data_IF_141035371676
#
_entry.id   IF_141035371676
#
_cell.length_a   1.000
_cell.length_b   1.000
_cell.length_c   1.000
_cell.angle_alpha   90.00
_cell.angle_beta   90.00
_cell.angle_gamma   90.00
#
_symmetry.space_group_name_H-M   'P 1'
#
loop_
_entity.id
_entity.type
_entity.pdbx_description
1 polymer ?
#
# COMPACT_ATOMS: atom_id res chain seq x y z
N UNK A 1 25.00 -31.90 27.98
CA UNK A 1 24.22 -31.96 26.46
C UNK A 1 23.57 -30.80 26.34
N UNK A 2 24.21 -29.18 26.59
CA UNK A 2 22.70 -28.43 27.32
C UNK A 2 22.68 -27.85 25.97
N UNK A 3 21.09 -27.67 25.65
CA UNK A 3 20.52 -27.39 24.12
C UNK A 3 20.61 -26.68 24.01
N UNK A 4 21.21 -26.54 22.55
CA UNK A 4 21.94 -25.45 21.65
C UNK A 4 20.23 -24.66 20.64
N UNK A 5 18.90 -25.42 20.87
CA UNK A 5 17.44 -25.01 20.95
C UNK A 5 16.80 -24.10 21.41
N UNK A 6 17.52 -23.70 22.93
CA UNK A 6 16.62 -22.73 23.91
C UNK A 6 17.87 -21.38 23.15
N UNK A 7 18.84 -21.41 23.32
CA UNK A 7 19.84 -20.48 22.68
C UNK A 7 19.09 -19.52 21.76
N UNK A 8 18.77 -20.28 20.41
CA UNK A 8 18.25 -19.44 19.38
C UNK A 8 16.82 -18.81 19.41
N UNK A 9 16.54 -19.79 20.27
CA UNK A 9 14.61 -19.24 20.85
C UNK A 9 14.66 -17.87 21.58
N UNK A 10 16.10 -17.62 22.48
CA UNK A 10 15.83 -16.74 23.68
C UNK A 10 16.70 -15.38 22.91
N UNK A 11 17.24 -15.95 21.85
CA UNK A 11 17.58 -14.92 20.97
C UNK A 11 16.70 -13.82 20.36
N UNK A 12 16.25 -14.62 19.24
CA UNK A 12 14.95 -14.11 18.15
C UNK A 12 13.98 -13.10 19.75
N UNK A 13 13.66 -14.01 20.57
CA UNK A 13 12.40 -13.33 21.51
C UNK A 13 13.96 -12.02 21.91
N UNK A 14 14.94 -12.02 22.34
CA UNK A 14 15.69 -10.97 22.74
C UNK A 14 15.45 -9.79 21.63
N UNK A 15 16.17 -10.41 20.28
CA UNK A 15 16.07 -9.82 19.01
C UNK A 15 14.53 -8.75 18.78
N UNK A 16 13.35 -9.56 19.04
CA UNK A 16 12.54 -9.23 18.72
C UNK A 16 12.30 -7.61 19.47
N UNK A 17 11.85 -8.12 20.81
CA UNK A 17 12.09 -6.90 21.89
C UNK A 17 12.74 -6.32 21.79
N UNK A 18 13.70 -5.94 21.02
CA UNK A 18 15.01 -5.11 20.96
C UNK A 18 14.64 -4.30 19.71
N UNK A 19 14.41 -4.80 18.52
CA UNK A 19 14.00 -4.35 17.59
C UNK A 19 12.50 -3.19 17.76
N UNK A 20 11.81 -4.18 18.19
CA UNK A 20 10.39 -3.50 19.04
C UNK A 20 10.62 -2.62 19.63
N UNK A 21 11.85 -2.48 20.59
CA UNK A 21 12.02 -0.99 21.74
C UNK A 21 12.57 -0.23 20.56
N UNK A 22 13.34 -0.49 19.54
CA UNK A 22 14.43 0.70 18.82
C UNK A 22 13.95 1.14 17.30
N UNK A 23 12.31 0.45 17.37
CA UNK A 23 11.44 0.96 16.10
C UNK A 23 12.35 0.87 14.84
N UNK A 24 13.39 -0.41 14.90
CA UNK A 24 14.27 -0.28 13.59
C UNK A 24 13.62 -1.42 12.58
N UNK A 25 13.75 -1.06 11.41
CA UNK A 25 13.57 -1.68 10.52
C UNK A 25 13.18 -3.41 10.55
N UNK A 26 12.46 -3.89 10.15
CA UNK A 26 12.17 -5.70 10.24
C UNK A 26 13.46 -5.83 9.75
N UNK A 27 14.49 -6.24 10.19
CA UNK A 27 15.25 -7.47 9.53
C UNK A 27 15.35 -8.73 9.49
N UNK A 28 14.60 -9.15 8.27
CA UNK A 28 14.07 -10.01 8.03
C UNK A 28 14.98 -10.87 7.03
N UNK A 29 15.64 -12.41 7.32
CA UNK A 29 16.22 -12.76 6.20
C UNK A 29 15.81 -13.31 5.23
N UNK A 30 16.41 -13.75 4.06
CA UNK A 30 15.72 -14.37 2.96
C UNK A 30 14.87 -15.74 3.65
N UNK A 31 15.07 -16.17 3.83
CA UNK A 31 13.97 -17.21 3.99
C UNK A 31 12.79 -16.79 4.89
N UNK A 32 12.54 -15.99 5.96
CA UNK A 32 11.65 -15.40 6.29
C UNK A 32 10.75 -14.81 5.10
N UNK A 33 11.48 -14.05 4.70
CA UNK A 33 10.68 -12.79 3.37
C UNK A 33 9.66 -14.34 2.85
N UNK A 34 10.50 -14.79 2.31
CA UNK A 34 9.66 -15.31 1.38
C UNK A 34 8.41 -16.28 1.76
N UNK A 35 8.76 -16.75 3.16
CA UNK A 35 7.67 -17.87 4.02
C UNK A 35 6.47 -16.46 4.00
N UNK A 36 6.90 -14.73 4.69
CA UNK A 36 6.01 -14.06 4.57
C UNK A 36 5.60 -14.03 3.13
N UNK A 37 5.95 -13.94 1.93
CA UNK A 37 5.31 -13.77 0.90
C UNK A 37 4.29 -14.77 0.07
N UNK A 38 5.02 -15.91 0.69
CA UNK A 38 4.18 -16.70 0.15
C UNK A 38 2.68 -17.46 1.07
N UNK A 39 2.65 -16.93 2.42
CA UNK A 39 1.86 -16.77 3.01
C UNK A 39 0.77 -15.21 2.49
N UNK A 40 1.42 -14.35 2.96
CA UNK A 40 0.80 -13.56 2.32
C UNK A 40 -0.20 -13.42 0.67
N UNK A 41 0.64 -13.69 0.02
CA UNK A 41 -0.05 -13.84 -1.68
C UNK A 41 -1.36 -14.81 -1.42
N UNK A 42 -1.04 -16.00 -1.05
CA UNK A 42 -1.95 -17.15 -0.89
C UNK A 42 -3.44 -15.99 -0.50
N UNK A 43 -3.13 -15.95 0.64
CA UNK A 43 -4.60 -15.18 2.10
C UNK A 43 -5.09 -14.03 0.40
N UNK A 44 -4.16 -13.45 0.00
CA UNK A 44 -4.84 -11.61 -0.78
C UNK A 44 -5.37 -12.60 -1.53
N UNK A 45 -4.87 -13.30 -2.39
CA UNK A 45 -5.22 -13.79 -3.84
C UNK A 45 -6.96 -14.30 -4.02
N UNK A 46 -6.71 -15.50 -2.36
CA UNK A 46 -8.17 -15.86 -2.33
C UNK A 46 -9.63 -15.18 -1.53
N UNK A 47 -8.98 -13.91 -0.97
CA UNK A 47 -9.75 -12.85 -0.63
C UNK A 47 -10.07 -12.10 -1.71
N UNK A 48 -9.23 -11.73 -2.54
CA UNK A 48 -9.61 -10.77 -3.70
C UNK A 48 -10.21 -11.74 -4.48
N UNK A 49 -10.18 -13.01 -5.36
CA UNK A 49 -11.02 -13.64 -5.96
C UNK A 49 -12.23 -13.98 -4.90
N UNK A 50 -12.29 -14.47 -3.87
CA UNK A 50 -13.83 -14.49 -3.59
C UNK A 50 -14.28 -12.86 -3.74
N UNK A 51 -14.12 -11.97 -3.25
CA UNK A 51 -14.94 -10.73 -3.26
C UNK A 51 -15.29 -9.80 -4.78
N UNK A 52 -14.49 -10.53 -5.57
CA UNK A 52 -14.19 -10.09 -7.05
C UNK A 52 -15.66 -10.85 -7.73
N UNK A 53 -15.44 -12.35 -7.23
CA UNK A 53 -16.64 -13.28 -7.80
C UNK A 53 -18.42 -13.06 -7.16
N UNK A 54 -18.20 -12.80 -6.19
CA UNK A 54 -19.37 -12.26 -5.18
C UNK A 54 -19.73 -11.19 -4.96
N UNK A 55 -19.03 -10.15 -6.46
CA UNK A 55 -19.02 -8.83 -5.89
C UNK A 55 -19.21 -8.04 -4.67
N UNK A 56 -18.47 -8.02 -3.84
CA UNK A 56 -18.22 -7.96 -2.72
C UNK A 56 -17.58 -6.34 -2.63
N UNK A 57 -17.40 -5.62 -2.02
CA UNK A 57 -16.63 -4.40 -2.21
C UNK A 57 -15.10 -4.54 -1.53
N UNK A 58 -14.65 -3.91 -1.75
CA UNK A 58 -12.83 -3.79 -2.25
C UNK A 58 -11.99 -2.75 -0.97
N UNK A 59 -12.77 -2.51 -0.51
CA UNK A 59 -12.10 -1.45 1.30
C UNK A 59 -11.94 -2.21 1.94
N UNK A 60 -10.39 -1.61 2.50
CA UNK A 60 -9.79 -1.76 3.93
C UNK A 60 -9.44 -0.77 4.42
N UNK A 61 -9.27 -0.94 5.73
CA UNK A 61 -8.28 -0.28 6.42
C UNK A 61 -6.97 -0.20 6.75
N UNK A 62 -5.80 0.22 6.35
CA UNK A 62 -4.73 -0.16 6.63
C UNK A 62 -4.21 0.46 7.89
N UNK A 63 -3.38 0.11 9.06
CA UNK A 63 -2.90 0.33 9.77
C UNK A 63 -1.66 0.56 10.60
N UNK A 64 -0.68 1.39 11.17
CA UNK A 64 0.23 1.51 11.21
C UNK A 64 0.63 0.88 12.90
N UNK A 65 0.99 -0.56 13.00
CA UNK A 65 1.60 -1.17 13.64
C UNK A 65 2.36 -0.36 14.89
N UNK A 66 3.23 0.48 14.56
CA UNK A 66 3.77 1.41 15.68
C UNK A 66 2.48 2.27 16.43
N UNK A 67 1.42 3.06 16.17
CA UNK A 67 0.53 3.90 16.08
C UNK A 67 -0.87 3.40 15.92
N UNK A 68 -0.70 1.69 16.41
CA UNK A 68 -2.12 1.03 16.79
C UNK A 68 -3.28 1.61 17.25
N UNK A 69 -2.95 2.29 18.55
CA UNK A 69 -3.98 2.67 19.16
C UNK A 69 -4.53 4.14 19.25
N UNK A 70 -3.73 4.49 17.99
CA UNK A 70 -4.62 5.40 17.60
C UNK A 70 -6.03 5.74 16.84
N UNK A 71 -6.30 4.52 15.92
CA UNK A 71 -7.66 4.56 15.62
C UNK A 71 -9.09 3.72 16.53
N UNK A 72 -10.16 4.70 16.61
CA UNK A 72 -10.98 5.12 15.82
C UNK A 72 -10.28 7.00 15.35
N UNK A 73 -9.59 7.71 16.12
CA UNK A 73 -9.11 8.72 15.98
C UNK A 73 -8.69 9.19 15.25
N UNK A 74 -8.46 10.44 14.41
CA UNK A 74 -7.88 11.52 13.78
C UNK A 74 -7.13 12.20 14.81
N UNK A 75 -6.00 12.22 14.73
CA UNK A 75 -5.18 13.88 15.21
C UNK A 75 -4.61 14.55 13.42
N UNK A 76 -5.35 15.03 13.94
CA UNK A 76 -5.05 16.62 12.38
C UNK A 76 -3.85 17.49 12.39
N UNK A 77 -3.45 17.60 13.71
CA UNK A 77 -1.96 18.07 14.44
C UNK A 77 -0.62 16.96 13.74
N UNK A 78 -0.94 15.66 13.20
CA UNK A 78 0.24 14.57 12.88
C UNK A 78 0.65 15.18 11.88
N UNK A 79 1.57 15.47 11.27
CA UNK A 79 2.58 15.49 10.24
C UNK A 79 2.83 14.49 9.72
N UNK A 80 2.24 14.21 8.41
CA UNK A 80 2.69 13.18 7.56
C UNK A 80 1.60 12.47 6.98
N UNK A 81 1.77 10.71 6.96
CA UNK A 81 0.88 10.04 6.71
C UNK A 81 -0.47 9.45 7.98
N UNK A 82 -1.05 9.83 7.63
CA UNK A 82 -2.37 9.16 9.01
C UNK A 82 -1.85 7.68 9.54
N UNK A 83 -2.12 7.89 10.80
CA UNK A 83 -1.72 6.37 11.45
C UNK A 83 -2.74 5.18 10.67
N UNK A 84 -3.72 5.42 10.73
CA UNK A 84 -5.01 4.51 9.70
C UNK A 84 -5.23 5.47 8.47
N UNK A 85 -6.07 4.62 7.45
CA UNK A 85 -6.26 5.58 6.70
C UNK A 85 -7.36 4.05 5.76
N UNK A 86 -8.47 4.64 5.46
CA UNK A 86 -9.34 3.77 3.94
C UNK A 86 -8.87 3.59 2.76
N UNK A 87 -8.48 2.29 1.93
CA UNK A 87 -8.19 2.43 0.51
C UNK A 87 -8.98 1.22 0.01
N UNK A 88 -8.86 1.18 -1.48
CA UNK A 88 -9.13 -0.36 -2.02
C UNK A 88 -8.39 -1.00 -2.26
N UNK A 89 -8.32 -2.38 -1.81
CA UNK A 89 -7.77 -3.49 -2.30
C UNK A 89 -8.04 -3.59 -3.54
N UNK A 90 -6.95 -3.12 -4.50
CA UNK A 90 -7.23 -3.43 -5.85
C UNK A 90 -6.39 -4.76 -6.72
N UNK A 91 -5.58 -5.56 -5.58
CA UNK A 91 -5.40 -6.50 -6.47
C UNK A 91 -3.79 -6.63 -5.80
N UNK A 92 -3.17 -7.81 -6.28
CA UNK A 92 -1.59 -8.27 -5.73
C UNK A 92 -0.60 -8.02 -6.69
N UNK A 93 0.77 -7.33 -6.81
CA UNK A 93 1.64 -7.95 -7.46
C UNK A 93 2.82 -8.41 -6.84
N UNK A 94 4.22 -8.85 -7.38
CA UNK A 94 5.02 -9.76 -7.21
C UNK A 94 5.59 -9.90 -6.04
N UNK A 95 5.36 -8.89 -5.45
CA UNK A 95 5.67 -8.52 -4.12
C UNK A 95 5.00 -8.16 -3.03
N UNK A 96 3.76 -7.89 -3.25
CA UNK A 96 2.53 -7.42 -2.10
C UNK A 96 1.49 -7.06 -2.89
N UNK A 97 0.47 -6.22 -2.05
CA UNK A 97 -0.56 -5.61 -2.50
C UNK A 97 -0.49 -4.35 -3.11
N UNK A 98 -1.58 -4.13 -3.88
CA UNK A 98 -1.77 -2.66 -4.53
C UNK A 98 -3.09 -1.87 -3.67
N UNK A 99 -2.67 -0.67 -3.06
CA UNK A 99 -3.86 -0.03 -2.50
C UNK A 99 -4.04 1.19 -3.04
N UNK A 100 -5.27 1.09 -3.63
CA UNK A 100 -5.81 2.38 -4.48
C UNK A 100 -6.29 3.75 -3.66
N UNK A 101 -5.49 4.66 -3.88
CA UNK A 101 -5.78 5.71 -3.03
C UNK A 101 -6.32 7.22 -3.96
N UNK A 102 -6.44 7.04 -5.02
CA UNK A 102 -7.18 8.38 -5.54
C UNK A 102 -7.51 8.03 -7.00
N UNK A 103 -8.51 8.13 -7.46
CA UNK A 103 -8.75 8.54 -9.02
C UNK A 103 -8.60 10.00 -9.70
N UNK A 104 -8.44 10.06 -10.56
CA UNK A 104 -8.16 11.01 -11.32
C UNK A 104 -7.74 10.90 -12.91
N UNK A 105 -6.77 11.82 -13.60
CA UNK A 105 -6.72 12.01 -15.09
C UNK A 105 -5.32 12.73 -15.22
N UNK A 106 -4.22 12.04 -15.98
CA UNK A 106 -2.89 12.60 -16.42
C UNK A 106 -3.39 13.05 -17.69
N UNK A 107 -2.26 13.77 -18.55
CA UNK A 107 -2.53 14.43 -19.62
C UNK A 107 -0.93 14.01 -20.02
N UNK A 108 -0.92 13.53 -21.46
CA UNK A 108 0.59 13.95 -22.16
C UNK A 108 1.47 15.12 -22.21
N UNK A 109 2.25 15.77 -21.69
CA UNK A 109 2.88 16.69 -21.98
C UNK A 109 3.68 16.99 -23.63
N UNK A 110 2.71 17.55 -24.54
CA UNK A 110 3.13 17.96 -26.08
C UNK A 110 4.65 17.60 -26.24
N UNK A 111 5.63 18.68 -25.44
CA UNK A 111 6.99 18.85 -25.63
C UNK A 111 8.03 17.47 -25.44
N UNK A 112 7.33 16.51 -24.25
CA UNK A 112 8.41 15.38 -24.63
C UNK A 112 7.89 14.56 -24.44
N UNK A 113 6.32 14.02 -24.82
CA UNK A 113 5.42 12.66 -24.99
C UNK A 113 5.15 11.96 -23.75
N UNK A 114 5.32 12.49 -22.20
CA UNK A 114 5.07 11.74 -21.31
C UNK A 114 3.87 12.14 -20.40
N UNK A 115 3.75 11.36 -19.63
CA UNK A 115 2.51 12.08 -18.58
C UNK A 115 2.76 13.08 -17.69
N UNK A 116 2.09 13.70 -17.27
CA UNK A 116 1.78 14.82 -16.26
C UNK A 116 0.76 14.71 -15.74
N UNK A 117 0.22 15.64 -14.68
CA UNK A 117 -0.79 15.90 -13.94
C UNK A 117 -1.94 16.92 -15.00
N UNK A 118 -3.17 16.81 -14.41
CA UNK A 118 -4.26 17.69 -15.75
C UNK A 118 -4.36 19.19 -14.76
N UNK A 119 -3.78 20.28 -15.81
CA UNK A 119 -4.44 21.41 -15.06
C UNK A 119 -5.78 21.87 -14.99
N UNK A 120 -5.98 21.34 -14.14
CA UNK A 120 -7.64 22.00 -13.71
C UNK A 120 -7.55 23.21 -13.80
N UNK A 121 -6.67 24.14 -12.92
CA UNK A 121 -7.18 25.56 -13.11
C UNK A 121 -7.55 26.32 -14.35
N UNK A 122 -6.67 25.60 -15.44
CA UNK A 122 -7.07 25.91 -16.53
C UNK A 122 -8.40 25.02 -17.29
N UNK A 123 -9.23 24.63 -16.78
CA UNK A 123 -10.35 23.77 -17.14
C UNK A 123 -9.61 22.52 -18.25
N UNK A 124 -8.12 22.12 -18.00
CA UNK A 124 -8.10 21.42 -19.15
C UNK A 124 -8.38 20.02 -19.27
N UNK A 125 -8.89 19.42 -20.07
CA UNK A 125 -9.07 17.82 -19.64
C UNK A 125 -8.05 16.96 -20.10
N UNK A 126 -7.99 15.50 -18.97
CA UNK A 126 -7.19 14.56 -19.25
C UNK A 126 -6.96 13.77 -20.14
N UNK A 127 -5.95 13.22 -20.82
CA UNK A 127 -6.46 12.32 -21.90
C UNK A 127 -6.40 10.56 -21.26
N UNK A 128 -5.87 10.32 -20.14
CA UNK A 128 -6.22 9.39 -19.94
C UNK A 128 -6.94 9.32 -18.24
N UNK A 129 -7.50 8.26 -17.83
CA UNK A 129 -8.14 8.04 -16.60
C UNK A 129 -7.45 7.11 -15.83
N UNK A 130 -6.71 7.80 -14.59
CA UNK A 130 -6.05 6.51 -14.12
C UNK A 130 -6.49 6.32 -12.54
N UNK A 131 -5.74 5.78 -11.82
CA UNK A 131 -5.90 5.40 -10.37
C UNK A 131 -4.34 5.81 -9.91
N UNK A 132 -4.01 6.40 -8.72
CA UNK A 132 -2.92 6.15 -7.80
C UNK A 132 -3.28 5.15 -6.95
N UNK A 133 -1.62 4.17 -7.34
CA UNK A 133 -2.07 2.50 -6.57
C UNK A 133 -0.61 3.06 -5.62
N UNK A 134 -1.20 2.61 -4.38
CA UNK A 134 0.18 2.51 -3.79
C UNK A 134 0.76 1.33 -3.24
N UNK A 135 1.58 0.77 -3.82
CA UNK A 135 2.18 -0.71 -3.59
C UNK A 135 3.47 -1.46 -2.09
N UNK A 136 1.87 -1.75 -1.32
CA UNK A 136 2.73 -2.17 0.23
C UNK A 136 3.21 -4.06 -0.36
N UNK A 137 4.56 -4.07 0.21
CA UNK A 137 5.31 -5.43 0.20
C UNK A 137 4.72 -6.41 1.51
N UNK A 138 4.29 -7.50 1.13
CA UNK A 138 4.07 -8.22 1.96
C UNK A 138 5.02 -8.52 3.13
N UNK A 139 6.00 -7.84 2.89
CA UNK A 139 6.94 -8.29 4.22
C UNK A 139 6.63 -7.22 5.15
N UNK A 140 6.04 -6.24 4.56
CA UNK A 140 5.14 -4.95 5.91
C UNK A 140 4.06 -5.38 6.27
N UNK A 141 3.46 -6.08 5.89
CA UNK A 141 2.63 -7.02 6.76
C UNK A 141 2.16 -7.64 7.75
N UNK A 142 1.80 -7.59 8.79
CA UNK A 142 2.20 -7.97 10.43
C UNK A 142 0.52 -9.18 9.97
N UNK A 143 -0.42 -8.49 10.09
CA UNK A 143 -1.76 -9.16 10.21
C UNK A 143 -2.75 -8.82 9.73
N UNK A 144 -3.76 -8.67 9.64
CA UNK A 144 -5.18 -8.76 8.54
C UNK A 144 -6.59 -9.62 9.53
N UNK A 145 -6.98 -8.54 9.53
CA UNK A 145 -8.52 -9.27 10.47
C UNK A 145 -9.48 -8.49 8.66
N UNK A 146 -10.61 -9.77 8.73
CA UNK A 146 -11.27 -9.35 7.23
C UNK A 146 -12.89 -9.70 7.41
N UNK A 147 -13.46 -9.71 8.74
CA UNK A 147 -14.37 -9.59 9.54
C UNK A 147 -14.47 -7.96 10.03
N UNK A 148 -13.28 -7.11 10.05
CA UNK A 148 -13.72 -6.16 10.37
C UNK A 148 -13.98 -5.61 11.76
N UNK A 149 -14.55 -4.35 12.18
CA UNK A 149 -14.57 -3.82 13.66
C UNK A 149 -16.58 -3.33 13.81
N UNK A 150 -16.72 -2.99 14.85
CA UNK A 150 -17.83 -2.43 14.73
C UNK A 150 -18.05 -0.63 14.36
N UNK A 151 -16.64 -0.07 14.16
CA UNK A 151 -16.90 1.33 13.52
C UNK A 151 -16.85 1.54 12.22
N UNK A 152 -16.91 -0.04 11.61
CA UNK A 152 -17.22 0.65 10.19
C UNK A 152 -17.31 -1.16 9.22
N UNK A 153 -17.02 -2.21 9.86
CA UNK A 153 -17.37 -3.69 9.37
C UNK A 153 -15.95 -4.25 8.24
N UNK A 154 -15.09 -2.85 8.17
CA UNK A 154 -14.26 -2.43 6.92
C UNK A 154 -13.04 -3.55 7.41
N UNK A 155 -12.28 -4.76 6.72
CA UNK A 155 -11.51 -5.19 7.12
C UNK A 155 -10.17 -4.77 7.15
N UNK A 156 -9.66 -4.73 7.97
CA UNK A 156 -8.14 -4.49 8.68
C UNK A 156 -6.98 -5.29 8.35
N UNK A 157 -5.34 -4.53 7.92
CA UNK A 157 -4.66 -5.13 7.13
C UNK A 157 -3.19 -4.19 8.38
N UNK A 158 -2.72 -4.97 9.12
CA UNK A 158 -1.95 -3.90 9.82
C UNK A 158 -0.57 -4.20 9.23
N UNK A 159 0.17 -3.17 9.35
CA UNK A 159 1.37 -2.93 8.37
C UNK A 159 2.40 -1.90 9.14
N UNK A 160 3.73 -2.30 9.25
CA UNK A 160 4.91 -1.76 9.24
C UNK A 160 5.13 -0.67 8.46
N UNK A 161 4.80 0.49 8.87
CA UNK A 161 5.06 2.48 7.65
C UNK A 161 6.69 2.79 7.94
N UNK A 162 6.98 1.74 7.39
CA UNK A 162 8.89 1.48 7.24
C UNK A 162 9.66 1.97 6.23
N UNK A 163 8.80 2.60 5.16
CA UNK A 163 9.17 2.89 3.97
C UNK A 163 9.59 4.42 4.30
N UNK A 164 10.11 5.07 2.90
CA UNK A 164 10.07 6.59 2.76
C UNK A 164 9.08 7.72 3.08
N UNK A 165 9.63 8.75 4.44
CA UNK A 165 8.80 9.15 5.30
C UNK A 165 7.23 8.28 5.79
N UNK A 166 7.83 7.34 6.28
CA UNK A 166 7.20 6.77 7.33
C UNK A 166 5.44 6.28 6.56
N UNK A 167 6.24 5.28 5.62
CA UNK A 167 4.71 5.08 4.87
C UNK A 167 4.94 3.90 4.46
N UNK A 168 3.26 2.79 3.81
CA UNK A 168 3.97 1.67 3.94
C UNK A 168 3.96 1.07 2.37
N UNK A 169 4.14 2.20 2.00
CA UNK A 169 4.49 2.12 0.26
C UNK A 169 5.96 2.02 -0.31
N UNK A 170 6.44 1.15 -0.82
CA UNK A 170 7.71 1.22 -1.67
C UNK A 170 7.50 1.98 -2.79
N UNK A 171 6.40 2.06 -3.80
CA UNK A 171 6.48 2.73 -5.09
C UNK A 171 5.03 3.55 -5.01
N UNK A 172 4.93 4.62 -5.35
CA UNK A 172 3.62 4.84 -6.21
C UNK A 172 3.75 4.57 -7.66
N UNK A 173 2.95 4.28 -7.93
CA UNK A 173 2.17 4.12 -9.39
C UNK A 173 0.98 4.76 -9.82
N UNK A 174 1.25 5.33 -11.04
CA UNK A 174 -0.13 5.55 -11.86
C UNK A 174 -0.61 4.36 -12.68
N UNK A 175 -1.73 3.77 -12.15
CA UNK A 175 -2.57 2.34 -13.43
C UNK A 175 -3.81 2.66 -13.71
N UNK A 176 -3.81 1.96 -15.11
CA UNK A 176 -5.20 2.02 -15.58
C UNK A 176 -6.04 0.22 -14.93
N UNK A 177 -7.16 0.71 -15.00
CA UNK A 177 -8.43 0.01 -14.66
C UNK A 177 -8.52 -0.57 -16.18
N UNK A 178 -8.45 -2.29 -16.48
CA UNK A 178 -8.85 -2.70 -17.08
C UNK A 178 -9.74 -4.10 -16.79
N UNK A 179 -10.39 -4.81 -17.93
CA UNK A 179 -11.42 -5.78 -17.11
C UNK A 179 -10.76 -7.49 -18.41
N UNK A 180 -10.39 -8.08 -17.74
CA UNK A 180 -10.16 -9.46 -18.65
C UNK A 180 -11.14 -10.47 -18.37
N UNK A 181 -12.46 -10.67 -18.95
CA UNK A 181 -13.86 -11.21 -19.15
C UNK A 181 -14.25 -10.88 -17.77
N UNK A 182 -14.18 -11.40 -16.37
CA UNK A 182 -15.00 -10.79 -15.40
C UNK A 182 -13.85 -10.50 -14.07
N UNK A 183 -12.40 -10.34 -14.38
CA UNK A 183 -11.39 -9.62 -13.61
C UNK A 183 -11.21 -8.64 -13.73
N UNK A 184 -11.27 -7.71 -12.97
CA UNK A 184 -10.35 -6.70 -12.98
C UNK A 184 -8.68 -6.45 -12.74
N UNK A 185 -8.36 -5.75 -13.33
CA UNK A 185 -6.82 -5.64 -12.94
C UNK A 185 -6.43 -4.29 -13.42
N UNK A 186 -5.50 -4.30 -12.85
CA UNK A 186 -4.92 -2.65 -12.76
C UNK A 186 -3.02 -2.79 -13.52
N UNK A 187 -3.48 -2.08 -14.81
CA UNK A 187 -1.55 -2.16 -15.49
C UNK A 187 -1.28 -0.93 -15.05
N UNK A 188 -0.09 -0.67 -14.95
CA UNK A 188 0.98 0.51 -14.92
C UNK A 188 0.98 1.23 -15.91
N UNK A 189 0.86 2.77 -16.27
CA UNK A 189 0.58 3.54 -16.81
C UNK A 189 2.08 4.03 -16.35
N UNK A 190 2.41 4.79 -15.67
CA UNK A 190 3.90 5.54 -15.34
C UNK A 190 3.88 5.64 -13.79
N UNK A 191 5.22 5.99 -13.67
CA UNK A 191 6.04 5.98 -12.42
C UNK A 191 5.57 7.49 -11.59
N UNK A 192 4.75 7.52 -10.09
CA UNK A 192 4.04 8.45 -9.64
C UNK A 192 5.22 10.08 -9.27
N UNK A 193 6.85 9.49 -9.47
CA UNK A 193 7.85 10.81 -8.79
C UNK A 193 7.89 11.22 -10.14
N UNK A 194 8.05 10.55 -11.23
CA UNK A 194 8.50 11.20 -13.14
C UNK A 194 7.08 11.52 -13.17
N UNK A 195 6.28 11.33 -12.98
CA UNK A 195 4.89 12.21 -13.88
C UNK A 195 4.93 13.74 -12.64
N UNK A 196 5.22 13.81 -11.54
CA UNK A 196 4.99 14.76 -10.37
C UNK A 196 6.10 15.81 -11.02
N UNK A 197 7.23 15.01 -11.19
CA UNK A 197 8.72 16.12 -11.68
C UNK A 197 8.07 16.76 -12.81
N UNK A 198 7.78 16.41 -13.61
CA UNK A 198 7.29 16.79 -15.07
C UNK A 198 6.51 17.78 -14.71
N UNK A 199 4.78 17.39 -13.82
CA UNK A 199 3.94 18.75 -13.48
C UNK A 199 4.88 19.46 -13.09
N UNK A 200 5.56 19.53 -12.04
CA UNK A 200 6.19 20.41 -11.31
C UNK A 200 6.78 21.36 -11.75
N UNK A 201 7.95 20.57 -13.04
CA UNK A 201 8.43 22.07 -14.17
C UNK A 201 7.13 22.65 -14.73
N UNK A 202 6.13 22.47 -14.89
CA UNK A 202 5.02 23.14 -15.81
C UNK A 202 4.32 23.70 -14.57
N UNK A 203 4.75 23.97 -13.51
CA UNK A 203 4.00 24.71 -12.23
C UNK A 203 2.38 23.64 -11.80
N UNK A 204 2.43 22.63 -12.64
CA UNK A 204 1.04 21.87 -12.00
C UNK A 204 1.53 21.40 -10.85
N UNK A 205 0.54 21.44 -9.47
CA UNK A 205 1.33 20.71 -8.27
C UNK A 205 0.46 19.61 -7.71
N UNK A 206 -0.54 19.56 -8.08
CA UNK A 206 -1.59 18.24 -7.67
C UNK A 206 -2.25 17.88 -8.98
N UNK A 207 -2.20 16.31 -8.46
CA UNK A 207 -2.88 15.45 -9.51
C UNK A 207 -4.35 14.94 -9.39
N UNK A 208 -4.73 15.51 -7.79
CA UNK A 208 -6.36 14.98 -7.45
C UNK A 208 -6.15 15.85 -6.43
#
# INVERSE_FOLDING_TARGET
MIEYGFIGTAYRILKDIFNFARGKRRSLSSSERVQLRQKWKKEFEEVIAIRQRDKLRMDVIIRDMKRIDNYPDVNDKEKGISSWFKVGLMGTYHKGIQAGLSWGSLKVDEQTGKYRFVNRKNKEEGDIKVILIGLIPYENIEATNWEGDKYGGHPHIYCHFTEKKNQPYEKLIFSEQRQLDHFTYYSEVADYEEVRKLSKKRKIEYFA
#
